data_IF_052584403316
#
_entry.id   IF_052584403316
#
_cell.length_a   1.000
_cell.length_b   1.000
_cell.length_c   1.000
_cell.angle_alpha   90.00
_cell.angle_beta   90.00
_cell.angle_gamma   90.00
#
_symmetry.space_group_name_H-M   'P 1'
#
loop_
_entity.id
_entity.type
_entity.pdbx_description
1 polymer ?
#
# COMPACT_ATOMS: atom_id res chain seq x y z
N UNK A 1 8.43 -22.86 0.47
CA UNK A 1 7.12 -23.24 1.41
C UNK A 1 6.53 -21.57 1.69
N UNK A 2 5.59 -21.27 2.41
CA UNK A 2 5.18 -20.47 2.51
C UNK A 2 5.02 -19.66 4.02
N UNK A 3 5.31 -18.68 4.00
CA UNK A 3 5.47 -17.37 5.17
C UNK A 3 4.31 -16.32 5.08
N UNK A 4 4.01 -15.51 6.31
CA UNK A 4 3.33 -14.58 6.83
C UNK A 4 4.07 -13.55 6.93
N UNK A 5 5.21 -13.45 7.43
CA UNK A 5 6.62 -12.50 6.98
C UNK A 5 7.97 -13.10 7.24
N UNK A 6 8.74 -12.06 6.04
CA UNK A 6 9.87 -12.17 6.09
C UNK A 6 10.51 -11.01 7.47
N UNK A 7 11.19 -10.94 8.08
CA UNK A 7 12.12 -10.19 8.89
C UNK A 7 13.58 -10.00 7.99
N UNK A 8 13.93 -8.90 8.04
CA UNK A 8 15.25 -8.35 7.07
C UNK A 8 15.92 -7.05 7.77
N UNK A 9 17.05 -8.07 8.57
CA UNK A 9 17.90 -6.66 9.45
C UNK A 9 18.78 -7.38 9.52
N UNK A 10 20.35 -6.62 9.58
CA UNK A 10 21.73 -7.20 9.61
C UNK A 10 21.97 -7.58 10.90
N UNK A 11 21.29 -6.94 12.09
CA UNK A 11 21.43 -7.36 13.60
C UNK A 11 20.73 -8.71 13.48
N UNK A 12 21.21 -9.51 13.51
CA UNK A 12 20.55 -11.03 13.42
C UNK A 12 19.80 -10.83 15.00
N UNK A 13 20.39 -10.80 16.01
CA UNK A 13 19.73 -10.83 17.40
C UNK A 13 18.39 -10.36 17.39
N UNK A 14 18.39 -8.99 16.50
CA UNK A 14 16.89 -8.26 16.19
C UNK A 14 15.92 -9.19 15.18
N UNK A 15 16.74 -9.82 13.92
CA UNK A 15 15.60 -10.54 13.22
C UNK A 15 15.62 -11.93 13.99
N UNK A 16 16.30 -12.19 14.36
CA UNK A 16 15.77 -13.91 14.94
C UNK A 16 15.16 -13.11 16.42
N UNK A 17 15.27 -12.88 17.38
CA UNK A 17 14.07 -12.30 18.51
C UNK A 17 12.65 -11.85 17.95
N UNK A 18 12.44 -11.02 16.96
CA UNK A 18 11.51 -10.84 16.24
C UNK A 18 10.61 -11.81 15.35
N UNK A 19 11.58 -12.34 14.96
CA UNK A 19 10.91 -13.62 14.16
C UNK A 19 10.51 -14.70 14.85
N UNK A 20 10.68 -14.64 16.88
CA UNK A 20 10.75 -16.05 17.16
C UNK A 20 9.51 -15.37 17.85
N UNK A 21 9.52 -14.41 18.67
CA UNK A 21 8.65 -13.51 18.73
C UNK A 21 6.85 -13.63 18.01
N UNK A 22 6.45 -13.68 16.80
CA UNK A 22 5.85 -13.59 16.00
C UNK A 22 5.20 -15.16 15.53
N UNK A 23 6.17 -15.70 15.75
CA UNK A 23 5.84 -17.24 15.95
C UNK A 23 5.35 -17.83 17.02
N UNK A 24 5.40 -17.21 18.25
CA UNK A 24 4.70 -17.36 19.39
C UNK A 24 2.89 -17.03 18.86
N UNK A 25 2.76 -16.12 18.27
CA UNK A 25 1.36 -15.65 18.14
C UNK A 25 0.72 -16.10 16.67
N UNK A 26 1.33 -17.49 16.18
CA UNK A 26 0.76 -17.93 14.76
C UNK A 26 1.30 -17.02 13.85
N UNK A 27 2.12 -16.38 13.89
CA UNK A 27 2.90 -15.65 12.79
C UNK A 27 3.94 -16.30 11.89
N UNK A 28 3.62 -17.46 11.13
CA UNK A 28 4.82 -18.10 10.32
C UNK A 28 5.78 -17.05 9.96
N UNK A 29 6.70 -16.76 10.86
CA UNK A 29 7.78 -16.01 10.64
C UNK A 29 9.17 -16.24 9.89
N UNK A 30 9.75 -16.35 9.07
CA UNK A 30 10.63 -16.11 8.83
C UNK A 30 12.15 -15.34 9.01
N UNK A 31 13.36 -15.02 8.74
CA UNK A 31 14.28 -13.74 8.99
C UNK A 31 15.76 -14.27 8.16
N UNK A 32 15.94 -13.14 7.34
CA UNK A 32 17.58 -13.34 7.03
C UNK A 32 18.58 -11.99 7.38
N UNK A 33 19.66 -11.96 7.26
CA UNK A 33 20.75 -10.70 7.71
C UNK A 33 20.76 -10.02 6.54
N UNK A 34 20.84 -10.03 4.93
CA UNK A 34 21.61 -9.55 3.97
C UNK A 34 20.59 -9.23 2.69
N UNK A 35 21.15 -8.35 2.04
CA UNK A 35 20.30 -8.13 0.31
C UNK A 35 20.05 -9.89 -0.03
N UNK A 36 21.12 -10.41 -0.34
CA UNK A 36 21.64 -11.56 -0.98
C UNK A 36 20.66 -12.68 -0.68
N UNK A 37 20.92 -12.78 1.13
CA UNK A 37 19.60 -13.54 1.68
C UNK A 37 18.39 -13.57 1.03
N UNK A 38 17.96 -12.64 1.18
CA UNK A 38 16.09 -11.72 0.91
C UNK A 38 15.96 -12.25 -0.36
N UNK A 39 16.77 -12.37 -1.48
CA UNK A 39 16.55 -12.62 -3.01
C UNK A 39 16.59 -13.55 -3.09
N UNK A 40 17.56 -14.41 -2.58
CA UNK A 40 17.52 -15.86 -2.59
C UNK A 40 16.53 -16.91 -2.29
N UNK A 41 15.82 -16.24 -0.86
CA UNK A 41 14.74 -16.71 0.15
C UNK A 41 13.36 -16.33 -0.39
N UNK A 42 13.12 -15.54 -1.50
CA UNK A 42 12.10 -15.11 -2.15
C UNK A 42 11.91 -15.87 -3.34
N UNK A 43 12.97 -16.39 -4.06
CA UNK A 43 12.75 -17.34 -5.13
C UNK A 43 12.49 -18.64 -4.64
N UNK A 44 12.75 -19.19 -3.17
CA UNK A 44 12.42 -20.11 -3.20
C UNK A 44 11.17 -20.61 -2.04
N UNK A 45 10.43 -19.64 -1.95
CA UNK A 45 9.51 -18.93 -0.99
C UNK A 45 8.54 -18.16 -1.08
N UNK A 46 7.21 -18.56 -0.64
CA UNK A 46 6.25 -16.98 -0.47
C UNK A 46 6.13 -16.53 0.68
N UNK A 47 5.75 -15.19 0.67
CA UNK A 47 5.78 -14.41 1.59
C UNK A 47 4.67 -13.51 1.51
N UNK A 48 4.18 -13.01 2.51
CA UNK A 48 3.20 -12.27 2.72
C UNK A 48 3.06 -11.13 2.78
N UNK A 49 4.49 -10.41 3.18
CA UNK A 49 4.98 -9.00 4.40
C UNK A 49 6.47 -9.08 4.50
N UNK A 50 6.89 -8.44 3.99
CA UNK A 50 8.33 -8.16 4.15
C UNK A 50 8.67 -6.92 5.23
N UNK A 51 9.39 -7.07 6.78
CA UNK A 51 9.76 -6.16 7.61
C UNK A 51 11.46 -6.03 7.06
N UNK A 52 11.51 -4.55 6.92
CA UNK A 52 12.91 -4.32 6.04
C UNK A 52 13.33 -3.07 7.06
N UNK A 53 14.60 -3.57 7.47
CA UNK A 53 15.65 -2.23 7.81
C UNK A 53 16.41 -1.47 6.88
N UNK A 54 16.40 -0.56 7.31
CA UNK A 54 16.98 0.24 5.59
C UNK A 54 18.55 0.41 5.90
N UNK A 55 19.29 -0.07 6.75
CA UNK A 55 20.66 -0.59 6.79
C UNK A 55 20.42 -2.29 6.99
N UNK A 56 21.39 -2.76 6.02
CA UNK A 56 21.80 -4.09 5.74
C UNK A 56 23.29 -4.30 5.02
N UNK A 57 23.78 -3.41 6.48
CA UNK A 57 25.42 -2.97 5.95
C UNK A 57 25.86 -2.53 4.77
N UNK A 58 26.64 -3.19 4.59
CA UNK A 58 27.23 -2.49 2.88
C UNK A 58 25.84 -2.36 2.22
N UNK A 59 24.83 -2.32 1.95
CA UNK A 59 24.01 -2.39 0.80
C UNK A 59 22.19 -1.61 1.92
N UNK A 60 21.84 -1.02 0.99
CA UNK A 60 20.66 -0.03 1.75
C UNK A 60 19.50 -0.66 1.32
N UNK A 61 18.31 -1.07 2.45
CA UNK A 61 17.34 -1.55 2.13
C UNK A 61 15.96 -0.65 1.45
N UNK A 62 16.95 0.71 0.80
CA UNK A 62 15.64 1.19 -0.12
C UNK A 62 16.19 -0.14 -1.40
N UNK A 63 17.29 0.01 -1.77
CA UNK A 63 17.67 -0.40 -3.22
C UNK A 63 17.07 -2.40 -2.84
N UNK A 64 17.25 -2.66 -1.90
CA UNK A 64 16.63 -3.76 -1.88
C UNK A 64 15.35 -4.18 -2.29
N UNK A 65 14.38 -2.85 -1.56
CA UNK A 65 12.82 -2.78 -1.81
C UNK A 65 12.97 -2.59 -3.49
N UNK A 66 13.51 -1.73 -3.85
CA UNK A 66 13.76 -1.36 -5.41
C UNK A 66 13.16 -2.37 -6.23
N UNK A 67 14.20 -3.44 -5.81
CA UNK A 67 14.70 -4.57 -6.66
C UNK A 67 13.36 -5.80 -6.44
N UNK A 68 12.77 -5.86 -5.25
CA UNK A 68 11.93 -7.04 -4.82
C UNK A 68 10.58 -6.09 -5.40
N UNK A 69 10.20 -5.06 -5.96
CA UNK A 69 8.92 -4.25 -6.51
C UNK A 69 9.81 -4.60 -7.85
N UNK A 70 10.44 -5.17 -8.42
CA UNK A 70 10.15 -5.39 -9.85
C UNK A 70 9.39 -6.73 -9.99
N UNK A 71 9.22 -7.70 -9.60
CA UNK A 71 8.83 -8.88 -9.00
C UNK A 71 7.28 -8.81 -7.96
N UNK A 72 7.49 -8.08 -7.21
CA UNK A 72 7.20 -8.45 -5.89
C UNK A 72 6.08 -7.19 -5.40
N UNK A 73 4.31 -7.45 -5.52
CA UNK A 73 3.86 -6.88 -5.61
C UNK A 73 3.08 -6.62 -3.28
N UNK A 74 3.83 -7.67 -2.37
CA UNK A 74 3.61 -7.94 -1.68
C UNK A 74 3.89 -6.80 -0.32
N UNK A 75 3.14 -6.58 0.83
CA UNK A 75 3.24 -5.52 1.51
C UNK A 75 4.72 -5.05 2.05
N UNK A 76 5.30 -4.08 1.87
CA UNK A 76 6.83 -4.24 2.67
C UNK A 76 6.37 -2.80 3.82
N UNK A 77 6.78 -3.49 5.03
CA UNK A 77 7.32 -2.09 5.87
C UNK A 77 8.40 -1.85 6.68
N UNK A 78 8.90 -0.82 6.02
CA UNK A 78 10.01 -0.59 6.83
C UNK A 78 10.25 -0.20 8.28
N UNK A 79 11.65 -0.74 8.84
CA UNK A 79 12.39 -0.28 10.01
C UNK A 79 13.54 0.64 10.00
N UNK A 80 13.69 1.15 10.51
CA UNK A 80 14.44 2.21 10.93
C UNK A 80 14.77 2.89 12.50
N UNK A 81 16.31 3.22 12.47
CA UNK A 81 16.51 4.14 13.37
C UNK A 81 16.69 5.52 12.89
N UNK A 82 16.49 5.79 11.33
CA UNK A 82 16.41 7.50 11.34
C UNK A 82 15.03 7.67 11.13
N UNK A 83 14.92 8.79 11.47
CA UNK A 83 13.51 9.62 12.31
C UNK A 83 13.27 10.69 11.12
N UNK A 84 14.28 10.95 10.65
CA UNK A 84 13.79 12.33 9.52
C UNK A 84 12.62 12.04 8.67
N UNK A 85 11.67 13.10 8.27
CA UNK A 85 10.26 13.24 7.82
C UNK A 85 10.82 12.57 6.26
N UNK A 86 11.90 13.17 5.70
CA UNK A 86 12.19 12.73 4.27
C UNK A 86 13.03 11.51 4.45
N UNK A 87 13.65 10.77 4.92
CA UNK A 87 13.74 9.07 5.32
C UNK A 87 12.76 8.74 5.29
N UNK A 88 11.59 9.07 5.96
CA UNK A 88 9.76 8.65 5.48
C UNK A 88 9.46 8.50 4.23
N UNK A 89 9.19 10.30 3.93
CA UNK A 89 9.06 10.01 1.91
C UNK A 89 10.33 9.43 1.68
N UNK A 90 11.22 9.23 1.36
CA UNK A 90 12.02 8.24 0.27
C UNK A 90 11.55 6.76 0.33
N UNK A 91 11.65 6.76 2.01
CA UNK A 91 11.51 4.87 2.02
C UNK A 91 9.80 4.44 0.98
N UNK A 92 8.65 5.46 1.45
CA UNK A 92 7.13 5.32 0.78
C UNK A 92 7.25 5.89 -0.82
N UNK A 93 8.33 6.77 -0.91
CA UNK A 93 8.17 6.74 -2.82
C UNK A 93 8.91 5.55 -3.15
N UNK A 94 9.86 4.68 -3.28
CA UNK A 94 10.78 4.11 -3.41
C UNK A 94 9.70 2.69 -3.34
N UNK A 95 8.64 2.64 -2.60
CA UNK A 95 7.57 1.30 -3.03
C UNK A 95 7.11 1.11 -1.84
N UNK A 96 7.63 1.35 -0.65
CA UNK A 96 7.14 0.91 0.98
C UNK A 96 6.07 1.11 0.81
N UNK A 97 5.10 0.51 1.70
CA UNK A 97 4.01 0.78 2.07
C UNK A 97 3.43 1.34 3.29
N UNK A 98 4.56 1.19 4.06
CA UNK A 98 4.41 1.24 5.55
C UNK A 98 5.69 2.17 6.42
N UNK A 99 6.06 2.28 7.35
CA UNK A 99 7.21 2.36 8.37
C UNK A 99 6.89 2.73 9.81
N UNK A 100 8.05 1.78 10.50
CA UNK A 100 7.68 2.43 11.41
C UNK A 100 9.29 3.15 12.29
N UNK A 101 9.72 3.62 13.31
CA UNK A 101 10.57 3.94 13.86
C UNK A 101 11.00 3.47 14.61
N UNK A 102 12.40 3.27 14.90
CA UNK A 102 13.13 2.12 16.41
C UNK A 102 13.25 3.41 17.29
N UNK A 103 13.22 2.95 18.36
CA UNK A 103 13.07 1.98 19.17
C UNK A 103 11.15 1.99 19.00
N UNK A 104 11.02 0.40 18.60
CA UNK A 104 9.56 0.17 18.95
C UNK A 104 9.45 -1.27 19.98
N UNK A 105 8.43 -1.75 20.55
CA UNK A 105 7.93 -2.49 20.50
C UNK A 105 7.78 -3.72 20.30
N UNK A 106 7.87 -5.22 20.80
CA UNK A 106 7.55 -6.43 18.91
C UNK A 106 5.82 -6.65 19.66
N UNK A 107 5.48 -5.77 20.43
CA UNK A 107 3.73 -6.03 20.56
C UNK A 107 3.04 -4.85 19.98
N UNK A 108 3.62 -3.34 19.62
CA UNK A 108 3.65 -2.38 18.51
C UNK A 108 3.49 -2.76 17.33
N UNK A 109 4.83 -3.22 17.16
CA UNK A 109 5.28 -3.91 15.72
C UNK A 109 4.53 -5.32 15.04
N UNK A 110 4.07 -6.35 16.33
CA UNK A 110 3.05 -7.44 15.64
C UNK A 110 1.73 -6.99 15.86
N UNK A 111 1.24 -6.01 15.88
CA UNK A 111 -0.12 -5.15 15.78
C UNK A 111 -0.31 -4.72 14.74
N UNK A 112 0.70 -3.94 14.20
CA UNK A 112 0.88 -3.71 13.03
C UNK A 112 0.94 -4.13 12.04
N UNK A 113 1.67 -5.56 12.06
CA UNK A 113 1.99 -6.29 11.22
C UNK A 113 0.68 -7.27 10.69
N UNK A 114 -0.31 -7.21 12.15
CA UNK A 114 -1.62 -8.25 11.75
C UNK A 114 -2.78 -7.29 10.82
N UNK A 115 -2.42 -5.95 11.27
CA UNK A 115 -3.05 -5.09 10.63
C UNK A 115 -3.05 -5.20 9.16
N UNK A 116 -1.82 -5.16 8.48
CA UNK A 116 -1.50 -4.85 7.19
C UNK A 116 -1.39 -6.39 6.55
N UNK A 117 -1.26 -7.29 7.18
CA UNK A 117 -1.65 -8.96 6.66
C UNK A 117 -3.16 -9.11 6.37
N UNK A 118 -4.08 -8.57 7.50
CA UNK A 118 -5.43 -8.69 7.05
C UNK A 118 -6.13 -7.80 6.13
N UNK A 119 -5.28 -6.69 6.08
CA UNK A 119 -5.95 -6.00 4.57
C UNK A 119 -5.60 -6.66 2.93
N UNK A 120 -4.11 -7.12 3.79
CA UNK A 120 -3.82 -7.81 2.30
C UNK A 120 -4.35 -8.70 2.15
N UNK A 121 -4.84 -9.88 3.06
CA UNK A 121 -5.61 -10.93 2.68
C UNK A 121 -7.33 -10.93 1.87
N UNK A 122 -7.93 -9.81 2.49
CA UNK A 122 -8.93 -9.08 2.45
C UNK A 122 -8.70 -8.66 1.16
N UNK A 123 -7.69 -7.89 0.46
CA UNK A 123 -7.78 -7.74 -0.93
C UNK A 123 -7.62 -8.58 -1.56
N UNK A 124 -6.80 -9.80 -1.21
CA UNK A 124 -6.52 -11.09 -2.06
C UNK A 124 -7.56 -11.87 -2.59
N UNK A 125 -8.36 -12.20 -1.31
CA UNK A 125 -9.69 -12.53 -1.18
C UNK A 125 -10.46 -12.25 -2.11
N UNK A 126 -11.44 -11.07 -2.23
CA UNK A 126 -11.76 -10.16 -2.81
C UNK A 126 -11.06 -10.02 -4.60
N UNK A 127 -10.37 -9.91 -4.61
CA UNK A 127 -9.63 -10.21 -6.48
C UNK A 127 -9.87 -11.26 -6.73
N UNK A 128 -9.68 -12.66 -6.08
CA UNK A 128 -9.71 -14.25 -6.09
C UNK A 128 -11.66 -14.33 -6.68
N UNK A 129 -12.51 -13.76 -5.88
CA UNK A 129 -13.82 -13.72 -5.76
C UNK A 129 -14.12 -13.23 -6.84
N UNK A 130 -13.67 -12.14 -7.51
CA UNK A 130 -14.07 -11.61 -8.31
C UNK A 130 -13.83 -12.12 -10.24
N UNK A 131 -12.58 -13.15 -9.84
CA UNK A 131 -11.95 -13.87 -11.25
C UNK A 131 -12.45 -14.83 -11.53
N UNK A 132 -13.29 -15.41 -10.53
CA UNK A 132 -13.89 -16.57 -10.38
C UNK A 132 -15.64 -16.34 -10.89
N UNK A 133 -15.90 -15.27 -10.85
CA UNK A 133 -17.06 -14.73 -11.26
C UNK A 133 -17.15 -14.46 -12.48
N UNK A 134 -16.22 -14.56 -13.19
CA UNK A 134 -15.72 -13.83 -14.61
C UNK A 134 -15.80 -15.24 -15.83
N UNK A 135 -16.31 -16.53 -15.06
CA UNK A 135 -16.10 -17.73 -16.53
C UNK A 135 -17.37 -18.00 -16.70
N UNK A 136 -18.23 -17.19 -16.73
CA UNK A 136 -19.73 -17.79 -17.56
C UNK A 136 -19.99 -16.10 -18.14
N UNK A 137 -20.20 -16.59 -19.56
CA UNK A 137 -21.23 -15.46 -20.38
C UNK A 137 -20.66 -14.17 -21.01
N UNK A 138 -19.62 -14.35 -22.04
CA UNK A 138 -19.84 -13.48 -22.53
C UNK A 138 -21.21 -12.83 -23.36
N UNK A 139 -22.32 -12.23 -22.44
CA UNK A 139 -22.67 -11.47 -23.57
C UNK A 139 -23.97 -10.44 -22.29
N UNK A 140 -23.15 -9.03 -22.72
CA UNK A 140 -24.55 -7.79 -22.24
C UNK A 140 -23.61 -6.78 -20.99
N UNK A 141 -22.94 -6.39 -21.74
CA UNK A 141 -22.76 -4.77 -20.39
C UNK A 141 -24.15 -3.90 -20.21
N UNK A 142 -24.11 -4.79 -18.82
CA UNK A 142 -24.95 -3.92 -17.93
C UNK A 142 -24.04 -2.76 -17.82
N UNK A 143 -24.35 -1.53 -17.21
CA UNK A 143 -23.99 0.02 -16.91
C UNK A 143 -24.10 -0.04 -15.60
N UNK A 144 -24.44 -1.08 -14.49
CA UNK A 144 -24.92 -0.61 -13.38
C UNK A 144 -24.36 -1.62 -12.38
N UNK A 145 -22.68 -2.34 -12.14
CA UNK A 145 -22.64 -3.18 -11.50
C UNK A 145 -21.04 -2.68 -11.05
N UNK A 146 -20.71 -2.24 -9.98
CA UNK A 146 -19.53 -1.66 -9.79
C UNK A 146 -18.05 -0.63 -10.56
N UNK A 147 -18.96 -0.17 -11.19
CA UNK A 147 -17.76 0.79 -11.55
C UNK A 147 -17.90 2.57 -10.75
N UNK A 148 -16.78 2.92 -10.56
CA UNK A 148 -16.97 4.57 -10.07
C UNK A 148 -16.30 5.29 -11.03
N UNK A 149 -16.88 5.99 -12.25
CA UNK A 149 -16.61 7.11 -13.03
C UNK A 149 -15.96 8.60 -12.43
N UNK A 150 -15.06 8.50 -12.81
CA UNK A 150 -14.12 9.84 -11.98
C UNK A 150 -14.28 10.85 -13.30
N UNK A 151 -13.85 10.48 -14.57
CA UNK A 151 -13.60 11.04 -15.50
C UNK A 151 -14.24 10.69 -16.68
N UNK A 152 -14.55 10.98 -18.13
CA UNK A 152 -14.82 10.52 -19.49
C UNK A 152 -14.36 9.15 -19.59
N UNK A 153 -12.81 9.04 -19.36
CA UNK A 153 -11.98 8.31 -19.30
C UNK A 153 -11.48 7.26 -18.54
N UNK A 154 -11.41 7.60 -17.49
CA UNK A 154 -11.27 7.26 -16.30
C UNK A 154 -12.06 6.59 -14.94
N UNK A 155 -12.07 5.61 -14.65
CA UNK A 155 -12.86 4.59 -13.68
C UNK A 155 -12.38 3.77 -12.42
N UNK A 156 -12.92 3.23 -11.75
CA UNK A 156 -12.37 2.55 -10.70
C UNK A 156 -13.38 1.45 -10.74
N UNK A 157 -12.92 -0.01 -10.98
CA UNK A 157 -13.38 -1.37 -10.65
C UNK A 157 -13.77 -1.42 -9.22
N UNK A 158 -14.79 -1.37 -8.51
CA UNK A 158 -14.73 -1.71 -6.98
C UNK A 158 -15.12 -3.02 -7.35
N UNK A 159 -14.88 -3.68 -7.74
CA UNK A 159 -15.11 -5.28 -7.68
C UNK A 159 -13.12 -5.88 -8.26
N UNK A 160 -12.69 -5.47 -8.93
CA UNK A 160 -11.45 -5.66 -9.08
C UNK A 160 -10.40 -4.86 -8.73
N UNK A 161 -10.78 -4.12 -8.03
CA UNK A 161 -9.58 -2.72 -7.30
C UNK A 161 -8.80 -2.10 -8.49
N UNK A 162 -9.44 -1.97 -9.45
CA UNK A 162 -7.98 -1.88 -10.82
C UNK A 162 -9.38 -0.01 -10.68
N UNK A 163 -7.77 0.07 -11.32
CA UNK A 163 -8.48 1.91 -12.32
C UNK A 163 -8.39 1.39 -13.88
N UNK A 164 -9.19 1.43 -14.41
CA UNK A 164 -9.46 1.63 -15.92
C UNK A 164 -9.01 3.32 -16.23
N UNK A 165 -8.42 3.26 -17.38
CA UNK A 165 -7.93 4.75 -17.83
C UNK A 165 -8.15 4.26 -19.23
N UNK A 166 -8.85 4.91 -20.12
CA UNK A 166 -9.45 4.06 -21.27
C UNK A 166 -9.49 2.51 -21.49
N UNK A 167 -8.37 2.34 -22.45
CA UNK A 167 -8.38 0.77 -22.78
C UNK A 167 -7.51 -0.02 -21.66
N UNK A 168 -6.51 0.81 -21.01
CA UNK A 168 -5.89 0.16 -19.96
C UNK A 168 -6.23 0.04 -18.42
N UNK A 169 -5.60 -1.02 -17.71
CA UNK A 169 -6.11 -1.35 -16.25
C UNK A 169 -5.33 -1.43 -15.60
N UNK A 170 -5.00 -0.71 -14.51
CA UNK A 170 -4.11 0.04 -13.78
C UNK A 170 -4.16 -0.47 -11.98
N UNK A 171 -3.12 -1.07 -11.85
CA UNK A 171 -3.36 -2.07 -10.23
C UNK A 171 -3.52 -0.62 -9.30
N UNK A 172 -4.03 -0.44 -8.39
CA UNK A 172 -3.94 0.40 -7.05
C UNK A 172 -3.54 -0.55 -5.98
N UNK A 173 -2.51 -0.13 -5.39
CA UNK A 173 -2.32 -0.82 -3.93
C UNK A 173 -3.13 -0.54 -3.35
N UNK A 174 -3.70 -1.89 -2.16
CA UNK A 174 -4.69 -1.65 -1.00
C UNK A 174 -4.98 -0.13 -0.44
N UNK A 175 -3.49 0.74 -0.07
CA UNK A 175 -3.73 1.72 0.33
C UNK A 175 -4.60 2.87 -0.37
N UNK A 176 -3.61 2.98 -1.58
CA UNK A 176 -4.14 4.08 -2.90
C UNK A 176 -5.82 3.53 -3.03
N UNK A 177 -6.02 2.32 -3.28
CA UNK A 177 -7.17 2.00 -3.35
C UNK A 177 -8.42 2.82 -2.53
N UNK A 178 -7.80 2.55 -1.07
CA UNK A 178 -9.30 2.75 -0.25
C UNK A 178 -9.23 4.23 0.25
N UNK A 179 -7.80 4.89 0.22
CA UNK A 179 -7.75 6.79 0.15
C UNK A 179 -9.04 6.93 -1.24
N UNK A 180 -8.57 6.27 -2.41
CA UNK A 180 -9.50 6.52 -3.70
C UNK A 180 -10.71 6.54 -3.17
N UNK A 181 -11.26 5.31 -2.74
CA UNK A 181 -12.76 5.17 -2.46
C UNK A 181 -13.27 5.98 -1.77
N UNK A 182 -12.59 6.36 -0.37
CA UNK A 182 -13.01 7.32 0.92
C UNK A 182 -13.07 8.87 0.37
N UNK A 183 -12.09 9.09 -0.54
CA UNK A 183 -11.94 10.40 -1.14
C UNK A 183 -13.62 10.44 -2.32
N UNK A 184 -13.94 8.94 -3.18
CA UNK A 184 -14.89 9.70 -3.48
C UNK A 184 -16.38 9.33 -3.26
N UNK A 185 -16.90 8.56 -2.27
CA UNK A 185 -17.60 8.58 -0.87
C UNK A 185 -17.73 10.39 -0.13
N UNK A 186 -16.64 10.66 -0.11
CA UNK A 186 -16.95 12.61 0.63
C UNK A 186 -16.31 13.33 -1.13
N UNK A 187 -16.78 13.09 -1.94
CA UNK A 187 -16.68 14.01 -3.29
C UNK A 187 -17.22 15.31 -2.98
N UNK A 188 -16.97 16.52 -2.99
CA UNK A 188 -17.41 17.86 -2.99
C UNK A 188 -17.35 18.42 -1.68
N UNK A 189 -16.26 17.86 -1.17
CA UNK A 189 -16.50 18.13 0.38
C UNK A 189 -14.51 18.06 0.70
N UNK A 190 -14.22 18.90 1.34
CA UNK A 190 -12.72 18.71 1.73
C UNK A 190 -12.70 17.75 2.81
N UNK A 191 -11.74 16.47 2.44
CA UNK A 191 -11.61 15.74 3.73
C UNK A 191 -10.16 16.05 4.33
N UNK A 192 -10.47 16.12 5.45
CA UNK A 192 -8.85 16.64 6.33
C UNK A 192 -8.07 15.62 6.59
N UNK A 193 -6.65 15.92 6.55
CA UNK A 193 -5.48 14.81 6.40
C UNK A 193 -5.62 13.90 7.77
N UNK A 194 -6.09 14.29 8.88
CA UNK A 194 -6.76 13.85 10.19
C UNK A 194 -8.24 12.66 9.69
N UNK A 195 -9.03 13.38 8.85
CA UNK A 195 -9.63 12.23 8.81
C UNK A 195 -9.38 11.16 7.56
N UNK A 196 -8.22 11.36 7.02
CA UNK A 196 -8.15 10.06 5.83
C UNK A 196 -6.89 9.57 6.87
N UNK A 197 -6.08 9.62 7.64
CA UNK A 197 -5.13 8.90 8.62
C UNK A 197 -6.16 8.20 9.45
N UNK A 198 -7.09 8.80 10.35
CA UNK A 198 -8.25 7.92 10.96
C UNK A 198 -9.27 7.17 9.80
N UNK A 199 -9.44 7.22 9.06
CA UNK A 199 -10.74 6.07 8.37
C UNK A 199 -9.96 5.42 7.33
N UNK A 200 -8.51 5.51 6.66
CA UNK A 200 -7.84 4.70 5.72
C UNK A 200 -6.76 4.17 6.33
N UNK A 201 -5.74 4.52 6.65
CA UNK A 201 -4.74 3.75 8.14
C UNK A 201 -5.85 2.66 9.33
N UNK A 202 -6.83 3.63 9.87
CA UNK A 202 -6.81 3.18 11.22
C UNK A 202 -5.85 2.65 11.96
N UNK A 203 -5.00 4.22 11.61
CA UNK A 203 -3.81 3.64 12.93
C UNK A 203 -3.79 5.66 12.95
N UNK A 204 -3.25 5.87 15.03
CA UNK A 204 -2.95 7.10 15.07
C UNK A 204 -1.71 7.25 14.65
N UNK A 205 -0.94 6.56 14.34
CA UNK A 205 0.88 6.54 14.71
C UNK A 205 1.23 6.86 13.32
N UNK A 206 0.39 7.04 11.97
CA UNK A 206 0.78 7.04 10.88
C UNK A 206 1.35 8.63 10.83
N UNK A 207 1.97 9.61 9.89
CA UNK A 207 2.75 10.86 9.90
C UNK A 207 1.99 10.84 8.75
N UNK A 208 1.81 12.77 8.62
CA UNK A 208 1.31 13.34 7.15
C UNK A 208 2.09 12.88 6.18
N UNK A 209 3.67 12.55 6.23
CA UNK A 209 4.35 12.29 5.35
C UNK A 209 3.66 11.12 4.41
N UNK A 210 3.60 10.09 5.01
CA UNK A 210 2.97 8.60 4.47
C UNK A 210 1.68 9.11 3.84
N UNK A 211 0.56 10.09 3.90
CA UNK A 211 -0.33 10.48 3.41
C UNK A 211 -0.32 11.09 2.25
N UNK A 212 0.62 12.00 2.28
CA UNK A 212 1.46 13.04 0.86
C UNK A 212 1.25 12.14 -0.08
N UNK A 213 2.66 10.62 0.18
CA UNK A 213 3.32 10.11 -0.86
C UNK A 213 1.90 8.88 -1.13
N UNK A 214 0.76 8.63 -0.54
CA UNK A 214 -0.11 7.63 -1.13
C UNK A 214 -0.85 8.85 -2.46
N UNK A 215 -1.06 9.98 -2.10
CA UNK A 215 -1.50 10.88 -2.61
C UNK A 215 -0.95 11.11 -4.20
N UNK A 216 0.20 11.01 -3.83
CA UNK A 216 1.52 11.33 -5.21
C UNK A 216 0.90 10.24 -5.71
N UNK A 217 1.24 8.93 -5.65
CA UNK A 217 1.13 7.87 -6.59
C UNK A 217 -0.27 7.51 -6.74
N UNK A 218 -1.34 7.64 -6.18
CA UNK A 218 -2.86 8.09 -6.81
C UNK A 218 -2.63 8.94 -7.78
N UNK A 219 -1.78 10.27 -7.68
CA UNK A 219 -2.11 11.39 -9.02
C UNK A 219 -1.35 11.00 -10.35
N UNK A 220 0.06 9.74 -9.88
CA UNK A 220 0.46 9.69 -11.08
C UNK A 220 -0.17 8.59 -11.75
N UNK A 221 -1.06 7.55 -11.34
CA UNK A 221 -2.29 7.05 -12.02
C UNK A 221 -3.31 7.48 -12.87
N UNK A 222 -3.84 8.50 -11.85
CA UNK A 222 -4.93 9.14 -12.54
C UNK A 222 -5.31 10.32 -13.14
N UNK A 223 -4.16 10.95 -12.38
CA UNK A 223 -3.91 12.56 -13.28
C UNK A 223 -3.06 12.31 -14.95
N UNK A 224 -3.22 13.57 -15.81
CA UNK A 224 -2.79 13.42 -16.54
C UNK A 224 -1.58 14.58 -16.68
N UNK A 225 -1.71 15.26 -15.49
CA UNK A 225 -0.38 15.95 -14.81
C UNK A 225 -0.34 15.97 -13.16
N UNK A 226 0.45 14.96 -13.13
CA UNK A 226 0.37 14.53 -11.60
C UNK A 226 1.12 16.00 -11.02
N UNK A 227 2.08 17.26 -11.23
CA UNK A 227 2.36 18.41 -10.46
C UNK A 227 1.17 19.41 -10.65
N UNK A 228 0.01 19.45 -11.75
CA UNK A 228 -1.08 20.08 -11.54
C UNK A 228 -2.36 19.21 -11.57
N UNK A 229 -2.33 18.83 -10.08
CA UNK A 229 -4.02 17.89 -10.48
C UNK A 229 -4.88 18.53 -10.43
N UNK A 230 -6.12 17.59 -11.37
CA UNK A 230 -7.43 18.44 -10.94
C UNK A 230 -8.32 17.58 -11.20
N UNK A 231 -8.18 16.00 -10.58
CA UNK A 231 -8.94 15.35 -10.03
C UNK A 231 -8.74 15.06 -8.74
N UNK A 232 -7.81 14.84 -8.09
CA UNK A 232 -7.14 14.86 -6.72
C UNK A 232 -6.66 16.38 -6.07
N UNK A 233 -7.18 17.44 -5.67
CA UNK A 233 -6.83 18.40 -5.64
C UNK A 233 -6.55 18.89 -3.88
N UNK A 234 -5.64 19.54 -3.73
CA UNK A 234 -4.78 20.25 -2.46
C UNK A 234 -5.72 21.00 -2.05
N UNK A 235 -6.16 20.97 -0.55
CA UNK A 235 -6.78 22.35 0.34
C UNK A 235 -5.25 22.47 1.37
N UNK A 236 -4.67 23.46 1.20
CA UNK A 236 -3.49 23.58 1.81
C UNK A 236 -3.70 23.93 3.05
N UNK A 237 -2.76 23.15 3.82
CA UNK A 237 -2.91 23.12 5.22
C UNK A 237 -4.22 22.44 5.46
N UNK A 238 -5.12 22.16 4.94
CA UNK A 238 -6.61 21.23 5.62
C UNK A 238 -6.48 20.05 4.89
N UNK A 239 -6.32 19.69 4.04
CA UNK A 239 -6.45 18.13 3.27
C UNK A 239 -6.22 17.81 1.56
N UNK A 240 -7.02 17.55 1.44
CA UNK A 240 -7.59 16.76 0.17
C UNK A 240 -8.80 16.68 0.04
N UNK A 241 -9.27 16.57 -1.41
CA UNK A 241 -10.97 16.88 -2.38
C UNK A 241 -10.99 16.46 -3.99
N UNK A 242 -11.74 15.66 -4.13
CA UNK A 242 -12.20 15.31 -4.95
C UNK A 242 -13.76 16.31 -5.35
N UNK A 243 -13.48 17.15 -7.06
CA UNK A 243 -14.45 17.90 -7.13
C UNK A 243 -15.15 16.93 -8.17
N UNK A 244 -16.40 17.02 -8.44
CA UNK A 244 -17.37 16.29 -9.69
C UNK A 244 -17.85 17.06 -10.06
N UNK A 245 -18.11 17.68 -11.32
CA UNK A 245 -18.96 18.86 -11.93
C UNK A 245 -19.88 17.74 -12.73
N UNK A 246 -21.02 17.89 -12.10
CA UNK A 246 -22.17 17.40 -12.68
C UNK A 246 -22.82 18.38 -13.64
N UNK A 247 -21.82 19.32 -14.67
CA UNK A 247 -22.30 19.89 -15.14
C UNK A 247 -22.29 19.17 -17.02
N UNK A 248 -21.75 17.88 -17.14
CA UNK A 248 -20.94 17.36 -18.20
C UNK A 248 -21.92 16.12 -18.05
N UNK A 249 -23.28 16.13 -17.34
CA UNK A 249 -23.74 15.07 -18.04
C UNK A 249 -25.48 15.35 -17.96
N UNK A 250 -25.47 16.50 -19.58
CA UNK A 250 -26.98 16.82 -20.18
C UNK A 250 -26.28 16.29 -21.44
#
# INVERSE_FOLDING_TARGET
>A
MEYKVLMIDDDEVIAQSTAEYFNMFDIKTAYVTSYEETMDFLEENQVSLLLLDINLGDKSGFDLCKKVRENYDMPILFISARTSDDDVLIALNIGGDDYIKKPYTLSILLAKVKTILARYEKAKENAELASKTSGVEQNKIDENSGSISLTETISVDTNLHKLRKGNELLGLKAMEYKMLIYLLENQNRVVTKDELLKNVWDDEFIGEGTLAVHIRHLREKIENDPKNPQIIKTVWGVGYMIERDFSVLK
#
